data_IF_505388787891
#
_entry.id   IF_505388787891
#
_cell.length_a   1.000
_cell.length_b   1.000
_cell.length_c   1.000
_cell.angle_alpha   90.00
_cell.angle_beta   90.00
_cell.angle_gamma   90.00
#
_symmetry.space_group_name_H-M   'P 1'
#
loop_
_entity.id
_entity.type
_entity.pdbx_description
1 polymer ?
#
# COMPACT_ATOMS: atom_id res chain seq x y z
N UNK A 1 20.22 36.69 77.30
CA UNK A 1 20.48 35.24 77.90
C UNK A 1 21.23 34.33 77.12
N UNK A 2 22.08 34.52 76.44
CA UNK A 2 22.42 33.57 75.53
C UNK A 2 23.72 32.68 76.43
N UNK A 3 22.93 31.20 76.22
CA UNK A 3 23.73 29.63 75.89
C UNK A 3 23.50 28.64 75.45
N UNK A 4 24.39 27.74 74.63
CA UNK A 4 24.51 26.66 74.33
C UNK A 4 23.38 25.59 74.50
N UNK A 5 23.44 24.97 73.55
CA UNK A 5 23.32 23.32 73.42
C UNK A 5 23.75 23.25 71.82
N UNK A 6 25.18 21.99 72.11
CA UNK A 6 25.80 21.35 70.69
C UNK A 6 25.48 20.35 70.66
N UNK A 7 25.52 19.57 69.85
CA UNK A 7 25.74 18.26 68.95
C UNK A 7 24.48 17.50 69.07
N UNK A 8 24.18 16.92 67.70
CA UNK A 8 24.69 15.39 67.20
C UNK A 8 24.32 15.57 65.61
N UNK A 9 25.41 14.92 64.78
CA UNK A 9 24.69 14.62 63.84
C UNK A 9 25.41 13.34 63.50
N UNK A 10 24.62 12.42 63.53
CA UNK A 10 25.09 10.98 63.02
C UNK A 10 23.68 10.16 62.05
N UNK A 11 24.24 10.52 60.92
CA UNK A 11 23.94 9.30 59.62
C UNK A 11 23.17 7.76 59.74
N UNK A 12 21.97 8.28 58.63
CA UNK A 12 21.32 6.77 58.47
C UNK A 12 21.67 7.12 56.82
N UNK A 13 22.96 5.39 56.40
CA UNK A 13 22.83 5.43 55.37
C UNK A 13 21.53 4.37 55.02
N UNK A 14 20.26 5.24 54.18
CA UNK A 14 19.54 4.12 53.78
C UNK A 14 20.00 3.39 53.10
N UNK A 15 20.54 2.39 52.85
CA UNK A 15 20.59 1.04 51.96
C UNK A 15 19.14 0.53 50.89
N UNK A 16 19.10 1.57 49.78
CA UNK A 16 17.47 1.16 48.92
C UNK A 16 17.89 0.04 48.45
N UNK A 17 17.33 -1.50 48.99
CA UNK A 17 17.94 -2.72 48.13
C UNK A 17 16.58 -2.02 46.76
N UNK A 18 17.22 -1.90 45.56
CA UNK A 18 17.16 -1.89 44.34
C UNK A 18 16.64 -3.26 43.49
N UNK A 19 15.41 -3.47 43.31
CA UNK A 19 14.68 -4.78 43.08
C UNK A 19 15.24 -4.85 41.45
N UNK A 20 15.57 -6.57 41.36
CA UNK A 20 15.81 -6.31 39.96
C UNK A 20 14.29 -5.87 38.71
N UNK A 21 14.75 -5.10 37.87
CA UNK A 21 13.66 -5.18 37.06
C UNK A 21 13.28 -6.79 36.11
N UNK A 22 12.22 -7.34 35.81
CA UNK A 22 11.97 -8.19 35.08
C UNK A 22 12.67 -7.96 33.54
N UNK A 23 13.16 -8.98 33.07
CA UNK A 23 13.95 -8.86 31.71
C UNK A 23 12.51 -7.97 30.64
N UNK A 24 12.68 -6.82 29.87
CA UNK A 24 11.74 -6.98 28.82
C UNK A 24 11.30 -8.40 28.15
N UNK A 25 10.28 -8.37 27.96
CA UNK A 25 9.82 -9.47 26.81
C UNK A 25 9.65 -8.73 25.45
N UNK A 26 10.73 -8.81 24.93
CA UNK A 26 11.61 -8.56 23.62
C UNK A 26 9.92 -8.77 22.42
N UNK A 27 9.14 -8.19 22.37
CA UNK A 27 7.55 -7.91 21.58
C UNK A 27 8.79 -8.85 19.93
N UNK A 28 8.09 -9.88 19.85
CA UNK A 28 8.98 -10.36 18.26
C UNK A 28 8.23 -9.76 17.63
N UNK A 29 9.64 -8.35 16.49
CA UNK A 29 8.52 -7.91 15.20
C UNK A 29 8.87 -8.80 14.22
N UNK A 30 7.51 -8.86 14.16
CA UNK A 30 6.92 -9.58 12.88
C UNK A 30 6.82 -9.00 11.92
N UNK A 31 8.96 -9.20 11.23
CA UNK A 31 8.63 -8.44 9.95
C UNK A 31 8.40 -9.15 8.99
N UNK A 32 7.07 -8.14 8.16
CA UNK A 32 6.52 -8.48 7.06
C UNK A 32 7.35 -8.12 5.91
N UNK A 33 7.77 -9.00 5.00
CA UNK A 33 8.22 -8.59 4.10
C UNK A 33 7.40 -7.66 3.28
N UNK A 34 8.71 -6.83 2.64
CA UNK A 34 8.16 -5.05 2.22
C UNK A 34 9.59 -5.09 1.15
N UNK A 35 8.82 -4.82 -0.19
CA UNK A 35 9.28 -5.16 -1.70
C UNK A 35 9.28 -3.45 -2.20
N UNK A 36 9.83 -2.94 -2.84
CA UNK A 36 9.53 -1.76 -3.46
C UNK A 36 9.12 -1.85 -4.95
N UNK A 37 7.65 -1.23 -5.01
CA UNK A 37 7.30 -1.11 -6.03
C UNK A 37 7.40 0.14 -6.94
N UNK A 38 7.29 -0.13 -8.20
CA UNK A 38 7.07 1.15 -9.07
C UNK A 38 6.08 1.44 -9.74
N UNK A 39 5.58 2.30 -10.21
CA UNK A 39 3.83 2.38 -10.71
C UNK A 39 4.70 3.26 -11.87
N UNK A 40 4.31 3.20 -12.97
CA UNK A 40 3.95 3.78 -14.49
C UNK A 40 2.52 3.70 -15.13
N UNK A 41 2.35 4.64 -16.17
CA UNK A 41 1.59 4.79 -16.87
C UNK A 41 1.85 4.46 -18.20
N UNK A 42 0.94 3.68 -19.15
CA UNK A 42 1.87 3.09 -20.58
C UNK A 42 0.77 4.01 -21.47
N UNK A 43 0.83 3.96 -22.96
CA UNK A 43 -0.14 4.02 -23.74
C UNK A 43 -0.73 2.67 -24.78
N UNK A 44 -1.60 2.07 -24.88
CA UNK A 44 -2.78 0.99 -25.42
C UNK A 44 -2.39 -0.17 -24.35
N UNK A 45 -1.13 -0.38 -23.71
CA UNK A 45 -0.95 -1.63 -23.20
C UNK A 45 0.33 -1.94 -22.27
N UNK A 46 0.90 -2.96 -21.97
CA UNK A 46 1.85 -3.48 -20.77
C UNK A 46 3.02 -2.88 -21.51
N UNK A 47 3.56 -3.08 -23.05
CA UNK A 47 4.74 -2.77 -23.53
C UNK A 47 4.31 -1.36 -24.30
N UNK A 48 3.61 -0.68 -24.33
CA UNK A 48 3.12 0.86 -24.48
C UNK A 48 4.61 1.67 -24.34
N UNK A 49 4.74 3.09 -24.64
CA UNK A 49 5.19 3.89 -24.41
C UNK A 49 5.06 4.54 -22.69
N UNK A 50 5.81 5.07 -21.64
CA UNK A 50 5.36 5.10 -20.58
C UNK A 50 5.09 7.10 -20.71
N UNK A 51 3.97 7.49 -20.30
CA UNK A 51 3.50 8.51 -20.22
C UNK A 51 2.74 9.24 -19.17
N UNK A 52 3.37 10.58 -18.88
CA UNK A 52 2.76 11.26 -17.67
C UNK A 52 1.51 12.31 -17.67
N UNK A 53 0.94 12.73 -19.10
CA UNK A 53 -0.48 13.22 -19.55
C UNK A 53 -0.51 12.74 -20.86
N UNK A 54 -2.01 12.68 -21.16
CA UNK A 54 -2.33 12.03 -22.40
C UNK A 54 -3.79 12.96 -22.69
N UNK A 55 -4.80 13.01 -23.71
CA UNK A 55 -5.68 12.70 -24.25
C UNK A 55 -6.49 11.74 -23.55
N UNK A 56 -7.96 12.59 -24.25
CA UNK A 56 -8.87 11.88 -23.49
C UNK A 56 -9.29 9.92 -24.74
N UNK A 57 -8.68 10.04 -25.30
CA UNK A 57 -9.19 8.97 -26.76
C UNK A 57 -7.77 8.51 -26.53
N UNK A 58 -6.79 8.27 -26.10
CA UNK A 58 -5.89 7.02 -25.71
C UNK A 58 -6.26 6.25 -24.90
N UNK A 59 -6.12 4.59 -25.00
CA UNK A 59 -6.25 3.94 -24.07
C UNK A 59 -5.12 3.93 -22.93
N UNK A 60 -5.22 4.09 -21.49
CA UNK A 60 -4.08 3.59 -20.69
C UNK A 60 -3.91 2.00 -19.97
N UNK A 61 -2.71 2.25 -19.91
CA UNK A 61 -1.97 0.56 -18.88
C UNK A 61 -1.29 1.26 -17.79
N UNK A 62 -2.55 0.77 -16.73
CA UNK A 62 -1.80 1.28 -15.47
C UNK A 62 -0.84 -0.08 -14.75
N UNK A 63 0.55 0.29 -15.13
CA UNK A 63 1.64 -0.77 -14.55
C UNK A 63 1.95 -0.65 -13.39
N UNK A 64 2.29 -2.05 -12.52
CA UNK A 64 2.93 -1.92 -11.10
C UNK A 64 3.92 -3.14 -11.54
N UNK A 65 5.16 -2.58 -11.00
CA UNK A 65 6.23 -3.61 -10.72
C UNK A 65 6.86 -3.58 -9.33
N UNK A 66 6.97 -4.76 -9.11
CA UNK A 66 7.55 -5.01 -7.53
C UNK A 66 8.97 -5.55 -7.85
N UNK A 67 9.91 -5.27 -6.71
CA UNK A 67 10.97 -6.16 -6.85
C UNK A 67 11.04 -7.73 -6.34
N UNK A 68 11.70 -8.12 -6.98
CA UNK A 68 11.55 -10.36 -6.22
C UNK A 68 11.44 -10.43 -4.77
N UNK A 69 10.97 -11.26 -4.25
CA UNK A 69 10.98 -11.91 -2.71
C UNK A 69 10.86 -12.96 -2.71
N UNK A 70 11.76 -13.82 -2.34
CA UNK A 70 11.51 -15.38 -2.29
C UNK A 70 10.59 -15.45 -1.65
N UNK A 71 9.64 -16.99 -2.22
CA UNK A 71 8.42 -17.29 -0.99
C UNK A 71 7.07 -16.50 -1.51
N UNK A 72 7.29 -15.74 -1.96
CA UNK A 72 6.34 -14.15 -2.15
C UNK A 72 5.58 -13.94 -3.79
N UNK A 73 4.72 -13.10 -3.23
CA UNK A 73 4.29 -12.50 -4.63
C UNK A 73 3.04 -11.25 -4.68
N UNK A 74 3.40 -11.05 -5.53
CA UNK A 74 2.79 -9.02 -5.55
C UNK A 74 1.24 -9.56 -5.61
N UNK A 75 0.16 -9.02 -4.83
CA UNK A 75 -1.15 -8.84 -4.45
C UNK A 75 -1.46 -7.16 -5.00
N UNK A 76 -2.51 -6.79 -5.56
CA UNK A 76 -3.36 -5.66 -5.80
C UNK A 76 -4.61 -5.78 -4.70
N UNK A 77 -4.17 -5.02 -3.70
CA UNK A 77 -5.39 -5.28 -3.15
C UNK A 77 -6.54 -4.33 -2.80
N UNK A 78 -6.54 -3.14 -3.74
CA UNK A 78 -7.48 -2.20 -4.33
C UNK A 78 -6.74 -1.04 -4.57
N UNK A 79 -7.21 0.08 -5.52
CA UNK A 79 -7.03 1.19 -6.09
C UNK A 79 -8.26 2.00 -6.35
N UNK A 80 -8.15 3.31 -5.97
CA UNK A 80 -8.62 4.51 -6.06
C UNK A 80 -8.61 5.80 -6.84
N UNK A 81 -8.65 6.75 -7.11
CA UNK A 81 -8.68 7.57 -8.05
C UNK A 81 -9.06 9.06 -7.34
N UNK A 82 -8.55 9.98 -7.49
CA UNK A 82 -8.49 11.58 -6.85
C UNK A 82 -8.45 12.16 -7.46
N UNK A 83 -8.91 13.77 -7.36
CA UNK A 83 -8.42 14.58 -7.74
C UNK A 83 -7.08 15.06 -6.77
N UNK A 84 -6.01 15.87 -7.30
CA UNK A 84 -5.27 16.66 -6.03
C UNK A 84 -5.57 18.14 -5.51
N UNK A 85 -7.19 17.93 -5.84
CA UNK A 85 -7.74 19.10 -5.60
C UNK A 85 -8.09 18.73 -3.84
N UNK A 86 -7.75 19.78 -2.67
CA UNK A 86 -8.15 19.43 -1.60
C UNK A 86 -9.73 19.63 -1.32
N UNK A 87 -10.40 18.20 -0.44
CA UNK A 87 -11.75 18.09 0.04
C UNK A 87 -12.32 16.87 -1.52
N UNK A 88 -11.52 16.25 -1.97
CA UNK A 88 -12.07 15.51 -3.46
C UNK A 88 -11.80 13.89 -2.23
N UNK A 89 -12.77 13.72 -2.25
CA UNK A 89 -13.06 11.82 -1.24
C UNK A 89 -12.27 11.01 -2.69
N UNK A 90 -11.65 10.08 -2.67
CA UNK A 90 -10.89 8.84 -3.48
C UNK A 90 -12.04 8.63 -3.63
N UNK A 91 -12.42 8.03 -5.32
CA UNK A 91 -13.29 6.89 -5.88
C UNK A 91 -12.81 5.60 -6.16
N UNK A 92 -13.44 4.43 -5.45
CA UNK A 92 -12.39 3.32 -5.42
C UNK A 92 -12.98 2.92 -6.75
N UNK A 93 -11.84 2.09 -7.62
CA UNK A 93 -12.20 1.70 -9.35
C UNK A 93 -11.92 -0.18 -8.91
N UNK A 94 -10.70 -0.21 -8.21
CA UNK A 94 -10.69 -1.69 -7.93
C UNK A 94 -11.16 -2.29 -6.47
N UNK A 95 -11.65 -3.44 -6.42
CA UNK A 95 -11.96 -4.17 -4.92
C UNK A 95 -10.84 -4.62 -4.59
N UNK A 96 -10.81 -5.58 -3.19
CA UNK A 96 -10.14 -6.22 -2.57
C UNK A 96 -9.09 -7.25 -3.07
N UNK A 97 -10.30 -7.48 -4.31
CA UNK A 97 -9.74 -9.39 -5.44
C UNK A 97 -8.98 -8.63 -6.59
N UNK A 98 -8.95 -7.43 -6.57
CA UNK A 98 -8.20 -6.56 -8.04
C UNK A 98 -9.46 -7.06 -8.97
N UNK A 99 -10.83 -6.91 -8.95
CA UNK A 99 -11.61 -6.78 -9.91
C UNK A 99 -12.16 -4.72 -9.91
N UNK A 100 -12.26 -5.01 -11.16
CA UNK A 100 -13.19 -3.78 -11.43
C UNK A 100 -14.23 -2.99 -10.82
N UNK A 101 -14.49 -2.68 -9.76
CA UNK A 101 -15.81 -1.84 -9.60
C UNK A 101 -16.41 -0.78 -10.88
N UNK A 102 -15.40 -0.74 -12.06
CA UNK A 102 -16.22 0.19 -13.05
C UNK A 102 -16.21 -0.47 -14.00
N UNK A 103 -16.67 -1.97 -14.55
CA UNK A 103 -16.33 -2.59 -15.85
C UNK A 103 -16.18 -1.72 -16.92
N UNK A 104 -17.03 -0.65 -17.23
CA UNK A 104 -17.12 0.01 -18.66
C UNK A 104 -15.50 0.90 -18.56
N UNK A 105 -14.75 1.38 -17.66
CA UNK A 105 -13.85 2.26 -17.67
C UNK A 105 -12.77 1.58 -17.39
N UNK A 106 -12.70 0.23 -16.05
CA UNK A 106 -11.43 -0.35 -16.10
C UNK A 106 -11.85 -1.46 -15.90
N UNK A 107 -10.73 -2.32 -16.57
CA UNK A 107 -10.47 -3.44 -16.42
C UNK A 107 -9.86 -3.99 -15.50
N UNK A 108 -10.54 -5.55 -14.67
CA UNK A 108 -9.56 -6.52 -13.47
C UNK A 108 -8.28 -6.13 -14.01
N UNK A 109 -7.44 -5.95 -12.59
CA UNK A 109 -6.22 -6.54 -12.73
C UNK A 109 -5.64 -7.80 -13.22
N UNK A 110 -4.53 -7.17 -14.17
CA UNK A 110 -4.36 -8.52 -14.74
C UNK A 110 -2.90 -8.80 -13.97
N UNK A 111 -2.02 -10.03 -13.63
CA UNK A 111 -0.78 -10.57 -13.45
C UNK A 111 -0.19 -10.94 -14.82
N UNK A 112 0.84 -10.26 -15.19
CA UNK A 112 1.74 -10.50 -16.00
C UNK A 112 3.03 -11.63 -15.38
N UNK A 113 3.13 -11.34 -14.38
CA UNK A 113 4.60 -12.08 -13.42
C UNK A 113 4.01 -11.89 -12.10
N UNK A 114 4.87 -12.92 -11.58
CA UNK A 114 4.63 -13.21 -9.91
C UNK A 114 4.82 -11.38 -9.26
N UNK A 115 5.44 -10.89 -9.87
CA UNK A 115 5.74 -9.72 -9.18
C UNK A 115 6.18 -8.14 -10.45
N UNK A 116 4.72 -8.41 -11.47
CA UNK A 116 4.42 -7.23 -12.57
C UNK A 116 2.48 -7.44 -12.53
N UNK A 117 2.01 -6.65 -12.42
CA UNK A 117 0.25 -6.40 -12.58
C UNK A 117 0.04 -4.76 -13.10
N UNK A 118 -1.17 -5.41 -13.65
CA UNK A 118 -1.92 -3.83 -14.44
C UNK A 118 -2.99 -4.08 -14.92
N UNK A 119 -4.01 -2.96 -15.46
CA UNK A 119 -4.98 -2.57 -15.86
C UNK A 119 -5.17 -1.89 -16.61
N UNK A 120 -5.99 -1.59 -17.90
CA UNK A 120 -6.29 -1.01 -18.67
C UNK A 120 -7.52 -0.04 -18.24
N UNK A 121 -7.62 1.63 -18.80
CA UNK A 121 -8.68 2.29 -18.83
C UNK A 121 -8.96 2.44 -20.12
N UNK A 122 -9.61 2.07 -21.19
CA UNK A 122 -10.43 2.66 -22.31
C UNK A 122 -10.12 3.77 -22.84
N UNK A 123 -10.84 4.48 -21.85
CA UNK A 123 -11.34 5.42 -21.80
C UNK A 123 -10.85 7.08 -20.45
N UNK A 124 -9.99 7.38 -20.70
CA UNK A 124 -9.24 7.92 -19.65
C UNK A 124 -10.24 9.45 -19.26
N UNK A 125 -11.01 8.85 -17.48
CA UNK A 125 -10.94 10.04 -16.76
C UNK A 125 -10.79 10.92 -16.16
N UNK A 126 -11.82 11.91 -16.15
CA UNK A 126 -11.60 13.47 -14.98
C UNK A 126 -12.74 13.58 -14.51
N UNK A 127 -12.05 14.72 -13.32
CA UNK A 127 -12.94 14.74 -12.38
C UNK A 127 -13.55 16.16 -12.79
N UNK A 128 -15.10 16.10 -12.61
CA UNK A 128 -15.82 17.54 -12.58
C UNK A 128 -15.20 18.50 -12.08
N UNK A 129 -14.79 19.42 -12.67
CA UNK A 129 -14.34 20.99 -12.30
C UNK A 129 -12.72 21.09 -11.59
N UNK A 130 -12.01 19.94 -12.09
CA UNK A 130 -11.09 19.87 -11.50
C UNK A 130 -9.44 20.30 -12.43
N UNK A 131 -8.49 20.52 -12.17
CA UNK A 131 -7.53 21.22 -13.33
C UNK A 131 -6.87 20.36 -13.99
N UNK A 132 -8.02 18.97 -14.57
CA UNK A 132 -7.35 17.67 -15.34
C UNK A 132 -6.36 16.91 -14.71
N UNK A 133 -5.81 16.94 -13.76
CA UNK A 133 -5.22 15.93 -13.24
C UNK A 133 -5.88 14.91 -12.69
N UNK A 134 -5.36 13.62 -12.97
CA UNK A 134 -5.98 12.09 -11.81
C UNK A 134 -5.00 11.54 -11.23
N UNK A 135 -5.11 11.69 -10.11
CA UNK A 135 -4.61 11.03 -8.53
C UNK A 135 -4.90 9.27 -8.56
N UNK A 136 -3.97 8.67 -8.96
CA UNK A 136 -4.18 7.17 -9.11
C UNK A 136 -3.29 6.59 -7.59
N UNK A 137 -4.18 6.17 -7.03
CA UNK A 137 -3.09 5.52 -5.91
C UNK A 137 -4.07 4.22 -5.56
N UNK A 138 -2.86 3.17 -5.66
CA UNK A 138 -3.32 1.61 -5.30
C UNK A 138 -2.28 1.09 -4.15
N UNK A 139 -3.20 0.16 -3.23
CA UNK A 139 -2.46 -0.61 -2.04
C UNK A 139 -2.00 -1.79 -2.75
N UNK A 140 -1.12 -2.12 -2.55
CA UNK A 140 -0.01 -3.97 -2.99
C UNK A 140 0.57 -4.48 -1.94
N UNK A 141 0.15 -5.77 -1.58
CA UNK A 141 0.52 -6.76 -0.25
C UNK A 141 1.55 -7.68 -1.18
N UNK A 142 2.52 -8.34 -0.44
CA UNK A 142 3.06 -9.83 -0.70
C UNK A 142 1.88 -10.61 0.10
N UNK A 143 1.51 -12.15 -0.94
CA UNK A 143 0.97 -13.01 -0.74
C UNK A 143 2.04 -14.88 -0.36
N UNK A 144 1.88 -15.12 0.16
CA UNK A 144 2.65 -16.70 -0.54
C UNK A 144 2.36 -17.25 -1.01
N UNK A 145 3.74 -18.15 -1.52
CA UNK A 145 3.34 -18.61 -2.93
C UNK A 145 2.18 -20.23 -2.04
N UNK A 146 1.88 -20.58 -3.26
CA UNK A 146 1.07 -21.80 -2.57
C UNK A 146 2.61 -22.67 -3.21
N UNK A 147 1.83 -24.53 -2.41
CA UNK A 147 3.03 -25.41 -1.57
C UNK A 147 3.49 -25.67 -3.47
N UNK A 148 2.63 -25.00 -4.77
CA UNK A 148 3.05 -26.03 -5.64
C UNK A 148 4.09 -24.76 -6.40
N UNK A 149 4.27 -23.80 -5.85
CA UNK A 149 5.04 -22.64 -6.53
C UNK A 149 3.79 -21.34 -7.31
N UNK A 150 3.11 -21.45 -7.03
CA UNK A 150 1.77 -20.96 -7.39
C UNK A 150 1.36 -19.63 -7.28
N UNK A 151 0.84 -18.58 -7.79
CA UNK A 151 0.81 -17.05 -7.16
C UNK A 151 -1.03 -17.42 -6.65
N UNK A 152 -1.61 -17.34 -5.86
CA UNK A 152 -3.12 -17.44 -5.24
C UNK A 152 -3.73 -16.39 -5.90
N UNK A 153 -4.43 -16.54 -6.57
CA UNK A 153 -5.04 -15.38 -7.56
C UNK A 153 -6.45 -15.35 -7.81
N UNK A 154 -7.24 -13.60 -7.13
CA UNK A 154 -8.62 -13.98 -6.73
C UNK A 154 -9.30 -13.79 -8.40
N UNK A 155 -10.39 -14.66 -8.95
CA UNK A 155 -11.39 -14.83 -9.85
C UNK A 155 -12.02 -13.79 -9.68
N UNK A 156 -12.52 -12.49 -10.32
CA UNK A 156 -13.39 -11.74 -10.52
C UNK A 156 -14.76 -12.56 -11.71
N UNK A 157 -15.44 -11.55 -11.07
CA UNK A 157 -17.01 -12.66 -11.65
C UNK A 157 -17.16 -11.79 -13.05
N UNK A 158 -17.50 -12.87 -14.24
CA UNK A 158 -17.70 -12.73 -15.59
C UNK A 158 -18.98 -11.38 -15.21
N UNK A 159 -18.51 -10.25 -15.54
CA UNK A 159 -19.83 -9.51 -15.80
C UNK A 159 -20.15 -9.53 -17.35
N UNK A 160 -21.14 -10.19 -17.79
CA UNK A 160 -21.93 -10.34 -19.29
C UNK A 160 -22.29 -8.78 -19.48
N UNK A 161 -21.54 -7.98 -20.31
CA UNK A 161 -21.64 -7.27 -21.44
C UNK A 161 -23.33 -7.21 -21.94
N UNK A 162 -23.82 -6.43 -21.00
CA UNK A 162 -25.37 -6.48 -21.88
C UNK A 162 -24.98 -4.90 -22.42
N UNK A 163 -24.83 -5.49 -24.12
CA UNK A 163 -25.32 -4.76 -25.10
C UNK A 163 -26.16 -4.31 -25.16
#
# INVERSE_FOLDING_TARGET
MILELLLIAWLSEFTSCERPSPPAIETSKSTRPSTKCEFSVHKDGPDGEPITGTALDVVLYYSIHCTPQDGYCLSVANCTISSDEPGFKPYPIIDESGCSLEPSLYDNVKYETSYSAGFRNPYPVRFRSSSGAVLLYCVTTLVPLETDGTCPRPECAKHSAQS
#
